data_IF_591017244477
#
_entry.id   IF_591017244477
#
_cell.length_a   1.000
_cell.length_b   1.000
_cell.length_c   1.000
_cell.angle_alpha   90.00
_cell.angle_beta   90.00
_cell.angle_gamma   90.00
#
_symmetry.space_group_name_H-M   'P 1'
#
loop_
_entity.id
_entity.type
_entity.pdbx_description
1 polymer ?
#
# COMPACT_ATOMS: atom_id res chain seq x y z
N UNK A 1 15.10 17.15 -10.02
CA UNK A 1 15.13 15.65 -9.41
C UNK A 1 13.97 15.03 -9.81
N UNK A 2 13.30 14.22 -10.18
CA UNK A 2 11.67 14.19 -10.55
C UNK A 2 10.73 13.82 -9.34
N UNK A 3 9.79 14.55 -8.86
CA UNK A 3 9.03 14.62 -7.44
C UNK A 3 8.04 13.38 -7.59
N UNK A 4 8.84 12.57 -7.19
CA UNK A 4 7.99 11.14 -6.68
C UNK A 4 7.23 11.63 -5.29
N UNK A 5 6.06 11.22 -5.49
CA UNK A 5 4.65 10.93 -4.33
C UNK A 5 4.85 9.58 -3.33
N UNK A 6 4.86 9.73 -2.75
CA UNK A 6 4.90 8.53 -1.07
C UNK A 6 3.69 8.84 -0.41
N UNK A 7 3.12 7.20 -0.40
CA UNK A 7 1.72 6.98 0.65
C UNK A 7 2.25 5.41 1.57
N UNK A 8 1.71 5.38 2.56
CA UNK A 8 1.64 4.25 3.12
C UNK A 8 0.09 3.82 3.14
N UNK A 9 -0.31 2.58 2.77
CA UNK A 9 -1.38 1.96 2.91
C UNK A 9 -1.85 1.26 4.08
N UNK A 10 -2.51 1.87 4.74
CA UNK A 10 -2.79 0.49 6.00
C UNK A 10 -3.88 -0.03 5.66
N UNK A 11 -3.23 -1.61 5.69
CA UNK A 11 -4.37 -2.75 5.53
C UNK A 11 -4.98 -3.84 6.65
N UNK A 12 -5.64 -3.00 7.19
CA UNK A 12 -6.37 -4.16 8.50
C UNK A 12 -6.07 -5.53 8.58
N UNK A 13 -6.01 -6.53 8.74
CA UNK A 13 -6.12 -7.77 9.18
C UNK A 13 -5.61 -7.88 10.32
N UNK A 14 -5.53 -9.69 10.14
CA UNK A 14 -4.52 -10.50 11.29
C UNK A 14 -3.59 -10.96 10.38
N UNK A 15 -3.68 -11.62 8.89
CA UNK A 15 -2.80 -12.16 8.18
C UNK A 15 -3.02 -13.65 8.46
N UNK A 16 -4.08 -13.86 8.73
CA UNK A 16 -4.00 -15.89 9.77
C UNK A 16 -4.77 -16.81 8.36
N UNK A 17 -5.40 -15.83 7.54
CA UNK A 17 -6.51 -16.88 6.67
C UNK A 17 -6.66 -16.35 5.29
N UNK A 18 -6.86 -17.15 4.20
CA UNK A 18 -6.95 -16.33 3.19
C UNK A 18 -7.62 -15.62 2.30
N UNK A 19 -8.50 -15.36 3.56
CA UNK A 19 -9.64 -13.77 3.47
C UNK A 19 -8.67 -12.50 3.44
N UNK A 20 -7.83 -12.60 4.30
CA UNK A 20 -6.72 -11.49 4.64
C UNK A 20 -6.18 -11.24 3.40
N UNK A 21 -5.70 -12.12 2.72
CA UNK A 21 -4.49 -12.14 1.72
C UNK A 21 -5.55 -11.56 0.16
N UNK A 22 -6.86 -11.95 0.33
CA UNK A 22 -7.48 -11.53 -1.06
C UNK A 22 -7.94 -9.59 -0.35
N UNK A 23 -7.67 -9.38 1.07
CA UNK A 23 -8.50 -7.99 0.66
C UNK A 23 -6.83 -7.31 1.27
N UNK A 24 -5.99 -7.84 0.89
CA UNK A 24 -4.38 -7.74 0.72
C UNK A 24 -4.57 -7.21 -0.85
N UNK A 25 -4.60 -7.98 -1.61
CA UNK A 25 -4.49 -7.90 -2.84
C UNK A 25 -5.72 -7.01 -3.66
N UNK A 26 -6.44 -7.19 -2.76
CA UNK A 26 -7.60 -5.98 -3.20
C UNK A 26 -7.34 -4.48 -3.44
N UNK A 27 -6.63 -4.26 -1.92
CA UNK A 27 -6.09 -2.75 -1.78
C UNK A 27 -4.89 -2.23 -2.85
N UNK A 28 -4.03 -3.71 -2.70
CA UNK A 28 -2.67 -3.15 -3.88
C UNK A 28 -3.20 -3.31 -5.09
N UNK A 29 -4.44 -3.43 -5.81
CA UNK A 29 -4.84 -3.83 -7.27
C UNK A 29 -5.55 -2.34 -7.65
N UNK A 30 -6.06 -1.45 -6.82
CA UNK A 30 -7.07 -0.47 -6.19
C UNK A 30 -6.12 0.64 -5.82
N UNK A 31 -4.56 0.51 -5.84
CA UNK A 31 -3.73 1.79 -5.49
C UNK A 31 -3.26 1.57 -7.10
N UNK A 32 -2.66 0.43 -7.70
CA UNK A 32 -2.28 0.24 -9.17
C UNK A 32 -2.92 1.43 -9.86
N UNK A 33 -4.67 0.79 -9.95
CA UNK A 33 -5.68 1.36 -10.93
C UNK A 33 -5.09 3.13 -10.68
N UNK A 34 -4.55 3.52 -9.24
CA UNK A 34 -4.68 5.05 -9.58
C UNK A 34 -3.54 5.31 -9.38
N UNK A 35 -2.32 4.85 -10.47
CA UNK A 35 -1.32 5.18 -10.61
C UNK A 35 -0.22 4.76 -9.45
N UNK A 36 -0.06 4.10 -8.92
CA UNK A 36 0.66 4.10 -7.52
C UNK A 36 1.65 2.56 -7.65
N UNK A 37 2.66 2.48 -7.38
CA UNK A 37 3.20 1.60 -7.88
C UNK A 37 3.68 0.71 -6.06
N UNK A 38 3.77 -0.23 -6.09
CA UNK A 38 4.39 -1.18 -4.89
C UNK A 38 5.33 -0.89 -4.86
N UNK A 39 5.90 -0.70 -3.67
CA UNK A 39 7.42 -0.99 -3.07
C UNK A 39 7.86 -2.16 -2.40
N UNK A 40 6.88 -2.24 -1.17
CA UNK A 40 7.11 -3.15 -0.14
C UNK A 40 6.02 -2.69 0.40
N UNK A 41 5.87 -4.44 1.56
CA UNK A 41 4.85 -5.28 2.19
C UNK A 41 5.63 -5.18 3.45
N UNK A 42 5.23 -4.69 4.24
CA UNK A 42 5.39 -5.25 5.54
C UNK A 42 4.17 -5.28 6.49
N UNK A 43 4.41 -6.52 7.81
CA UNK A 43 3.45 -6.70 8.97
C UNK A 43 3.62 -5.50 10.11
N UNK A 44 3.23 -4.91 10.36
CA UNK A 44 3.26 -4.37 11.57
C UNK A 44 2.24 -4.67 12.97
N UNK A 45 3.25 -5.21 13.42
CA UNK A 45 2.98 -5.55 14.84
C UNK A 45 2.60 -4.43 15.69
N UNK A 46 1.43 -4.05 16.25
CA UNK A 46 0.84 -3.29 16.94
C UNK A 46 1.34 -3.61 18.43
N UNK A 47 2.62 -2.79 18.84
CA UNK A 47 2.94 -2.87 20.34
C UNK A 47 2.14 -2.47 21.09
N UNK A 48 0.71 -1.86 20.75
CA UNK A 48 -0.21 -1.43 21.45
C UNK A 48 -1.24 -2.53 21.79
N UNK A 49 -0.46 -3.74 22.31
CA UNK A 49 -1.16 -5.06 23.11
C UNK A 49 -2.11 -4.83 23.75
N UNK A 50 -3.53 -4.89 23.20
CA UNK A 50 -4.39 -5.20 23.80
C UNK A 50 -5.48 -6.44 23.08
N UNK A 51 -5.61 -6.32 21.87
CA UNK A 51 -6.44 -7.20 21.01
C UNK A 51 -6.06 -7.50 19.57
N UNK A 52 -5.09 -7.81 19.76
CA UNK A 52 -4.93 -9.21 18.21
C UNK A 52 -5.02 -8.57 16.83
N UNK A 53 -4.85 -6.82 16.64
CA UNK A 53 -4.86 -6.78 15.54
C UNK A 53 -3.12 -6.66 14.70
N UNK A 54 -3.03 -7.68 14.00
CA UNK A 54 -1.77 -7.37 12.93
C UNK A 54 -1.81 -6.61 11.55
N UNK A 55 -1.82 -5.65 11.63
CA UNK A 55 -2.24 -4.63 10.41
C UNK A 55 -0.79 -4.81 9.44
N UNK A 56 -0.76 -4.77 7.98
CA UNK A 56 0.00 -4.53 6.77
C UNK A 56 -0.05 -3.07 6.74
N UNK A 57 1.17 -2.93 6.63
CA UNK A 57 1.62 -1.63 5.67
C UNK A 57 2.09 -2.06 4.49
N UNK A 58 1.45 -0.95 3.19
CA UNK A 58 1.95 -1.28 1.98
C UNK A 58 2.75 -0.19 1.32
N UNK A 59 3.71 0.24 1.25
CA UNK A 59 4.31 1.22 0.74
C UNK A 59 4.25 1.17 -0.81
N UNK A 60 4.12 2.07 -1.02
CA UNK A 60 3.36 2.83 -2.44
C UNK A 60 4.47 4.06 -2.79
N UNK A 61 4.59 4.17 -3.80
CA UNK A 61 4.94 5.58 -4.77
C UNK A 61 4.39 5.65 -6.35
N UNK A 62 4.32 6.98 -6.68
CA UNK A 62 3.49 7.55 -7.46
C UNK A 62 4.39 8.29 -8.41
N UNK A 63 5.10 7.70 -9.84
CA UNK A 63 5.74 8.53 -10.84
C UNK A 63 4.82 9.91 -11.40
N UNK A 64 5.84 10.93 -11.23
CA UNK A 64 5.64 12.37 -11.99
C UNK A 64 4.71 12.02 -13.61
N UNK A 65 3.31 12.67 -13.37
CA UNK A 65 2.86 12.69 -14.75
C UNK A 65 3.66 13.52 -15.83
N UNK A 66 4.30 12.66 -16.77
CA UNK A 66 5.01 13.62 -17.67
C UNK A 66 3.88 14.37 -18.58
N UNK A 67 3.44 15.68 -18.34
CA UNK A 67 2.62 16.19 -18.89
C UNK A 67 3.72 16.28 -20.69
N UNK A 68 3.08 16.03 -21.31
CA UNK A 68 3.74 16.36 -22.69
C UNK A 68 4.12 17.51 -23.24
N UNK A 69 5.13 18.13 -23.68
CA UNK A 69 5.35 19.68 -23.84
C UNK A 69 4.84 19.73 -25.33
N UNK A 70 3.70 20.46 -25.35
CA UNK A 70 3.11 20.10 -27.00
C UNK A 70 3.72 21.55 -27.40
N UNK A 71 4.39 21.42 -28.16
CA UNK A 71 5.74 22.45 -29.12
C UNK A 71 5.16 22.63 -30.06
#
# INVERSE_FOLDING_TARGET
MPNFEYKSIIVSGKFRDDADLVHLDKNINSAAEKGWELVSTTAVAHNLWDHGKTSGIVLTFRRPIMVPDNT
#
